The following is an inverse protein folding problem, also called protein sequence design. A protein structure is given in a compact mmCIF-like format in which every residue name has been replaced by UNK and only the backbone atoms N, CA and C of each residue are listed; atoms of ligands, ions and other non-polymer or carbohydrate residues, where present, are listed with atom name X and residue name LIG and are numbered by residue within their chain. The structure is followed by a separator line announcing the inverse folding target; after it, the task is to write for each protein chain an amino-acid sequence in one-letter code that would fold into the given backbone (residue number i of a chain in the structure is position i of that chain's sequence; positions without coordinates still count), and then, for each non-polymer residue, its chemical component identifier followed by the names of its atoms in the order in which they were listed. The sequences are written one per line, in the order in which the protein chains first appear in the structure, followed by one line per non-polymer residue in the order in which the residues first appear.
data_IF_720391513707
#
_entry.id   IF_720391513707
#
_cell.length_a   1.000
_cell.length_b   1.000
_cell.length_c   1.000
_cell.angle_alpha   90.00
_cell.angle_beta   90.00
_cell.angle_gamma   90.00
#
_symmetry.space_group_name_H-M   'P 1'
#
loop_
_entity.id
_entity.type
_entity.pdbx_description
1 polymer ?
#
# COMPACT_ATOMS: atom_id res chain seq x y z
N UNK A 1 -17.89 -7.96 39.91
CA UNK A 1 -16.62 -6.77 39.17
C UNK A 1 -16.01 -6.83 38.12
N UNK A 2 -15.32 -8.26 37.84
CA UNK A 2 -14.64 -7.95 36.54
C UNK A 2 -16.13 -9.02 35.63
N UNK A 3 -17.02 -9.06 35.66
CA UNK A 3 -17.64 -9.00 34.74
C UNK A 3 -18.61 -7.57 34.50
N UNK A 4 -18.85 -6.89 35.13
CA UNK A 4 -19.34 -6.07 34.91
C UNK A 4 -18.21 -4.86 34.47
N UNK A 5 -17.05 -4.89 34.51
CA UNK A 5 -16.00 -4.23 33.68
C UNK A 5 -15.91 -4.75 31.92
N UNK A 6 -15.79 -6.10 32.13
CA UNK A 6 -15.92 -6.58 30.24
C UNK A 6 -17.13 -6.17 30.06
N UNK A 7 -18.46 -6.47 30.34
CA UNK A 7 -19.62 -5.89 29.95
C UNK A 7 -19.57 -4.46 29.35
N UNK A 8 -18.84 -3.50 30.20
CA UNK A 8 -18.71 -1.77 30.16
C UNK A 8 -17.52 -1.41 28.89
N UNK A 9 -16.52 -2.54 28.72
CA UNK A 9 -15.69 -2.42 28.04
C UNK A 9 -16.48 -2.62 26.43
N UNK A 10 -16.78 -3.79 26.46
CA UNK A 10 -17.34 -4.31 25.07
C UNK A 10 -18.57 -3.18 24.92
N UNK A 11 -19.21 -3.15 25.13
CA UNK A 11 -20.47 -1.91 25.32
C UNK A 11 -20.24 -0.21 24.73
N UNK A 12 -18.86 -0.31 25.45
CA UNK A 12 -18.33 0.99 25.16
C UNK A 12 -17.98 0.52 23.47
N UNK A 13 -16.52 -0.13 23.39
CA UNK A 13 -16.48 0.18 22.04
C UNK A 13 -17.31 -0.60 21.11
N UNK A 14 -18.85 -1.38 20.88
CA UNK A 14 -19.63 -1.35 19.98
C UNK A 14 -20.68 0.35 19.92
N UNK A 15 -21.13 1.08 20.92
CA UNK A 15 -21.33 2.12 21.06
C UNK A 15 -20.63 3.24 20.32
N UNK A 16 -18.95 3.59 20.84
CA UNK A 16 -18.15 4.42 20.26
C UNK A 16 -17.14 4.04 19.22
N UNK A 17 -17.01 2.95 19.15
CA UNK A 17 -16.20 2.68 17.63
C UNK A 17 -16.92 1.69 16.69
N UNK A 18 -17.60 1.08 16.63
CA UNK A 18 -18.03 -0.52 15.80
C UNK A 18 -19.68 0.68 15.36
N UNK A 19 -20.33 1.15 15.81
CA UNK A 19 -21.38 1.61 15.45
C UNK A 19 -21.18 2.75 14.91
N UNK A 20 -20.16 3.85 15.18
CA UNK A 20 -20.25 5.56 14.38
C UNK A 20 -19.31 4.69 13.22
N UNK A 21 -18.66 3.71 13.14
CA UNK A 21 -17.61 3.25 12.17
C UNK A 21 -18.31 2.74 10.92
N UNK A 22 -19.46 1.83 11.06
CA UNK A 22 -20.44 1.29 10.51
C UNK A 22 -21.16 1.97 9.57
N UNK A 23 -21.43 3.42 10.56
CA UNK A 23 -22.79 4.25 10.37
C UNK A 23 -21.71 5.10 8.75
N UNK A 24 -20.66 5.65 9.47
CA UNK A 24 -19.80 6.39 8.49
C UNK A 24 -19.01 5.45 6.67
N UNK A 25 -19.30 4.16 7.20
CA UNK A 25 -19.40 3.94 5.73
C UNK A 25 -20.33 3.39 4.79
N UNK A 26 -21.15 3.31 5.85
CA UNK A 26 -22.50 3.20 4.81
C UNK A 26 -23.49 4.24 4.46
N UNK A 27 -22.85 5.55 4.78
CA UNK A 27 -23.39 6.97 4.59
C UNK A 27 -21.97 8.46 4.33
N UNK A 28 -21.12 7.63 3.47
CA UNK A 28 -19.92 8.27 3.55
C UNK A 28 -20.14 10.12 3.28
N UNK A 29 -21.17 10.55 2.35
CA UNK A 29 -21.33 11.83 1.61
C UNK A 29 -22.19 12.70 2.86
N UNK A 30 -22.90 11.80 3.45
CA UNK A 30 -23.79 12.80 4.82
C UNK A 30 -22.85 12.71 5.82
N UNK A 31 -22.18 11.73 6.21
CA UNK A 31 -20.81 11.82 7.42
C UNK A 31 -20.22 12.89 7.10
N UNK A 32 -19.51 12.47 6.16
CA UNK A 32 -18.32 13.92 5.84
C UNK A 32 -18.87 15.00 5.63
N UNK A 33 -19.98 15.21 5.01
CA UNK A 33 -20.65 16.86 5.15
C UNK A 33 -20.56 17.57 6.71
N UNK A 34 -21.12 16.42 7.41
CA UNK A 34 -21.56 16.73 8.91
C UNK A 34 -20.13 17.09 9.90
N UNK A 35 -18.89 16.20 9.06
CA UNK A 35 -17.58 16.19 10.04
C UNK A 35 -16.62 17.21 10.32
N UNK A 36 -16.77 17.17 8.49
CA UNK A 36 -16.04 18.44 7.58
C UNK A 36 -15.08 19.64 8.01
N UNK A 37 -16.57 20.36 8.64
CA UNK A 37 -16.31 21.73 9.03
C UNK A 37 -15.41 21.71 10.63
N UNK A 38 -15.77 20.52 11.10
CA UNK A 38 -14.86 20.24 12.86
C UNK A 38 -13.39 19.93 12.24
N UNK A 39 -13.19 18.80 11.63
CA UNK A 39 -12.37 18.47 10.65
C UNK A 39 -11.35 19.58 10.35
N UNK A 40 -11.98 20.32 9.53
CA UNK A 40 -11.34 21.83 9.23
C UNK A 40 -10.49 22.54 10.24
N UNK A 41 -11.00 22.90 11.42
CA UNK A 41 -11.29 23.54 12.40
C UNK A 41 -10.21 22.87 13.06
N UNK A 42 -9.91 21.28 13.45
CA UNK A 42 -8.70 20.22 14.18
C UNK A 42 -7.88 20.32 13.25
N UNK A 43 -7.15 20.61 11.80
CA UNK A 43 -6.48 20.83 11.46
C UNK A 43 -5.89 22.20 11.34
N UNK A 44 -6.71 23.62 11.55
CA UNK A 44 -6.57 24.85 11.41
C UNK A 44 -5.56 24.56 12.56
N UNK A 45 -6.24 24.52 13.89
CA UNK A 45 -4.81 24.23 15.45
C UNK A 45 -4.31 23.18 15.20
N UNK A 46 -3.90 22.40 14.62
CA UNK A 46 -2.96 21.38 14.53
C UNK A 46 -1.73 21.72 13.26
N UNK A 47 -2.54 22.31 12.09
CA UNK A 47 -1.28 22.35 11.45
C UNK A 47 0.03 23.41 11.58
N UNK A 48 -0.09 24.56 12.47
CA UNK A 48 1.00 25.62 13.15
C UNK A 48 2.09 24.50 13.90
N UNK A 49 1.88 23.49 14.92
CA UNK A 49 2.63 22.09 15.32
C UNK A 49 3.06 21.58 14.57
N UNK A 50 2.70 20.85 13.30
CA UNK A 50 2.98 20.30 12.40
C UNK A 50 3.96 20.90 11.48
N UNK A 51 4.18 22.48 11.43
CA UNK A 51 5.41 23.26 10.43
C UNK A 51 5.99 23.52 11.29
N UNK A 52 5.79 23.52 12.42
CA UNK A 52 7.22 23.74 13.87
C UNK A 52 8.25 22.27 13.94
N UNK A 53 7.35 21.43 13.99
CA UNK A 53 8.40 19.57 13.77
C UNK A 53 8.58 19.36 12.86
N UNK A 54 7.97 19.85 11.39
CA UNK A 54 9.30 20.07 10.25
C UNK A 54 10.10 20.81 9.57
N UNK A 55 10.02 21.88 10.72
CA UNK A 55 11.16 22.98 10.24
C UNK A 55 12.23 22.45 11.87
N UNK A 56 11.98 21.40 12.75
CA UNK A 56 12.99 21.30 13.63
C UNK A 56 13.62 19.98 12.76
N UNK A 57 12.58 19.11 12.20
CA UNK A 57 13.55 18.19 11.75
C UNK A 57 14.17 18.41 10.43
N UNK A 58 14.00 19.39 9.69
CA UNK A 58 15.00 20.09 8.76
C UNK A 58 16.35 20.50 9.15
N UNK A 59 16.21 20.95 10.38
CA UNK A 59 17.31 21.71 11.22
C UNK A 59 18.30 20.44 11.31
N UNK A 60 17.54 19.46 12.18
CA UNK A 60 18.26 18.38 12.38
C UNK A 60 18.93 17.68 11.15
N UNK A 61 18.13 17.27 10.32
CA UNK A 61 18.85 17.20 8.65
C UNK A 61 19.63 17.33 8.55
N UNK A 62 19.64 18.80 8.54
CA UNK A 62 20.61 20.05 7.97
C UNK A 62 22.06 19.63 8.27
N UNK A 63 22.01 19.31 10.19
CA UNK A 63 23.23 19.63 10.75
C UNK A 63 23.42 17.69 11.10
N UNK A 64 23.01 16.80 10.17
CA UNK A 64 23.51 15.65 10.30
C UNK A 64 24.08 15.30 8.77
N UNK A 65 25.47 14.99 8.49
CA UNK A 65 26.13 14.95 7.24
C UNK A 65 25.51 13.54 6.52
N UNK A 66 24.50 13.94 5.58
CA UNK A 66 24.19 12.97 5.11
C UNK A 66 24.49 11.41 4.75
N UNK A 67 24.70 10.38 5.16
CA UNK A 67 24.46 9.31 4.73
C UNK A 67 22.90 8.94 4.12
N UNK A 68 23.02 9.26 2.70
CA UNK A 68 21.71 8.91 2.33
C UNK A 68 20.49 9.43 2.53
N UNK A 69 19.79 10.56 1.50
CA UNK A 69 18.74 10.17 1.23
C UNK A 69 18.01 8.86 0.49
N UNK A 70 18.26 7.90 1.61
CA UNK A 70 17.04 6.56 1.11
C UNK A 70 15.91 7.67 0.83
N UNK A 71 15.78 7.69 -0.38
CA UNK A 71 14.18 7.69 -1.53
C UNK A 71 13.77 5.99 -0.88
N UNK A 72 12.55 5.99 0.13
CA UNK A 72 11.71 4.89 0.76
C UNK A 72 11.91 4.17 -0.44
N UNK A 73 12.88 3.19 -0.29
CA UNK A 73 13.20 2.04 -1.53
C UNK A 73 11.92 0.92 -0.27
N UNK A 74 11.02 0.36 -1.12
CA UNK A 74 10.81 -0.67 -0.85
C UNK A 74 10.91 -1.72 -0.93
N UNK A 75 11.12 -2.66 -0.19
CA UNK A 75 11.79 -3.98 -0.66
C UNK A 75 10.61 -4.36 -2.06
N UNK A 76 11.14 -5.26 -2.35
CA UNK A 76 10.43 -5.98 -3.33
C UNK A 76 9.11 -7.01 -2.06
N UNK A 77 9.70 -7.17 -0.93
CA UNK A 77 8.90 -7.99 -0.09
C UNK A 77 8.02 -7.03 0.11
N UNK A 78 8.22 -5.96 0.66
CA UNK A 78 6.85 -4.90 1.01
C UNK A 78 5.87 -4.86 0.11
N UNK A 79 6.66 -4.39 -1.11
CA UNK A 79 5.31 -4.12 -2.56
C UNK A 79 4.56 -5.30 -2.26
N UNK A 80 4.73 -6.62 -2.27
CA UNK A 80 4.29 -7.84 -2.69
C UNK A 80 3.35 -7.57 -1.00
N UNK A 81 3.35 -7.76 -0.14
CA UNK A 81 2.53 -7.53 1.09
C UNK A 81 1.55 -6.22 0.59
N UNK A 82 1.94 -4.95 0.07
CA UNK A 82 1.64 -4.39 -0.58
C UNK A 82 0.03 -4.90 -1.18
N UNK A 83 0.69 -5.50 -2.20
CA UNK A 83 -0.29 -5.95 -3.70
C UNK A 83 -1.15 -6.70 -3.03
N UNK A 84 -0.54 -8.09 -1.94
CA UNK A 84 -2.16 -8.59 -1.39
C UNK A 84 -2.48 -8.13 -0.67
N UNK A 85 -2.36 -7.21 0.21
CA UNK A 85 -3.34 -6.54 0.96
C UNK A 85 -4.54 -5.75 0.52
N UNK A 86 -4.08 -5.07 -0.92
CA UNK A 86 -5.17 -4.69 -2.10
C UNK A 86 -5.86 -5.70 -2.73
N UNK A 87 -5.69 -7.11 -2.94
CA UNK A 87 -6.05 -8.26 -3.45
C UNK A 87 -7.18 -8.21 -2.25
N UNK A 88 -6.83 -8.34 -1.01
CA UNK A 88 -7.84 -9.06 -0.21
C UNK A 88 -8.55 -7.90 0.25
N UNK A 89 -8.63 -6.71 -0.51
CA UNK A 89 -9.65 -5.35 -0.27
C UNK A 89 -10.68 -5.45 -1.45
N UNK A 90 -10.40 -6.37 -2.59
CA UNK A 90 -10.63 -6.31 -3.48
C UNK A 90 -10.79 -5.01 -4.60
N UNK A 91 -9.42 -4.69 -4.54
CA UNK A 91 -9.08 -3.49 -5.70
C UNK A 91 -8.22 -4.56 -6.52
N UNK A 92 -7.71 -5.18 -6.10
CA UNK A 92 -6.86 -5.93 -7.21
C UNK A 92 -7.79 -8.17 -7.68
N UNK A 93 -7.92 -8.25 -8.75
CA UNK A 93 -8.43 -9.97 -8.85
C UNK A 93 -6.96 -10.56 -8.99
N UNK A 94 -7.47 -12.03 -8.74
CA UNK A 94 -6.11 -12.93 -8.53
C UNK A 94 -4.98 -12.74 -9.99
N UNK A 95 -5.84 -12.18 -11.46
CA UNK A 95 -5.12 -12.25 -12.35
C UNK A 95 -4.32 -11.09 -12.29
N UNK A 96 -4.56 -9.89 -11.89
CA UNK A 96 -3.90 -8.71 -11.88
C UNK A 96 -2.69 -9.12 -10.84
N UNK A 97 -2.70 -9.39 -9.57
CA UNK A 97 -1.88 -9.76 -8.82
C UNK A 97 -0.89 -10.71 -9.17
N UNK A 98 -1.06 -11.78 -9.51
CA UNK A 98 -0.76 -12.36 -10.69
C UNK A 98 0.10 -11.99 -11.48
N UNK A 99 -0.22 -11.15 -12.59
CA UNK A 99 0.66 -10.20 -13.11
C UNK A 99 1.52 -8.98 -12.41
N UNK A 100 0.79 -8.36 -11.96
CA UNK A 100 2.41 -7.42 -10.77
C UNK A 100 3.44 -8.38 -10.17
N UNK A 101 3.00 -9.79 -9.82
CA UNK A 101 3.44 -10.37 -9.17
C UNK A 101 5.10 -11.22 -10.48
N UNK A 102 4.65 -11.39 -11.34
CA UNK A 102 4.82 -11.88 -12.70
C UNK A 102 6.33 -10.31 -13.11
N UNK A 103 5.96 -9.68 -12.99
CA UNK A 103 6.71 -8.57 -13.73
C UNK A 103 7.34 -8.02 -12.49
N UNK A 104 7.58 -8.08 -11.16
CA UNK A 104 8.46 -8.04 -10.22
C UNK A 104 9.44 -8.92 -10.49
N UNK A 105 9.24 -10.44 -10.56
CA UNK A 105 9.97 -11.86 -10.99
C UNK A 105 10.69 -11.62 -12.03
N UNK A 106 10.62 -10.56 -13.21
CA UNK A 106 10.53 -10.96 -14.57
C UNK A 106 12.56 -10.82 -14.66
N UNK A 107 12.68 -9.41 -13.86
CA UNK A 107 14.49 -9.52 -13.71
C UNK A 107 15.01 -10.88 -13.20
N UNK A 108 14.41 -11.92 -12.67
CA UNK A 108 14.95 -13.06 -12.38
C UNK A 108 15.41 -14.31 -13.05
N UNK A 109 14.17 -13.96 -14.06
CA UNK A 109 13.70 -15.01 -15.10
C UNK A 109 15.46 -14.78 -16.18
N UNK A 110 15.63 -16.68 -15.89
CA UNK A 110 16.65 -16.45 -17.03
C UNK A 110 15.77 -17.09 -18.22
N UNK A 111 16.95 -16.91 -19.60
CA UNK A 111 16.29 -17.29 -20.81
C UNK A 111 16.30 -19.15 -20.98
N UNK A 112 17.00 -19.90 -19.73
CA UNK A 112 16.96 -21.14 -19.57
C UNK A 112 15.65 -21.72 -19.17
N UNK A 113 14.76 -20.40 -18.17
CA UNK A 113 13.42 -20.76 -17.50
C UNK A 113 12.28 -20.59 -18.43
N UNK A 114 12.19 -20.11 -19.54
CA UNK A 114 11.28 -20.03 -20.60
C UNK A 114 11.88 -20.95 -22.32
N UNK A 115 13.22 -21.57 -22.41
CA UNK A 115 13.37 -21.80 -23.30
C UNK A 115 12.58 -23.82 -23.37
N UNK A 116 11.55 -23.65 -23.64
CA UNK A 116 10.07 -24.40 -23.68
C UNK A 116 10.41 -25.09 -25.00
N UNK A 117 11.30 -24.39 -26.30
CA UNK A 117 11.14 -25.25 -27.83
C UNK A 117 12.07 -26.02 -27.46
N UNK A 118 12.35 -27.34 -27.26
CA UNK A 118 13.86 -27.93 -28.13
C UNK A 118 14.27 -28.05 -29.13
N UNK A 119 15.61 -27.88 -29.47
CA UNK A 119 16.49 -27.45 -30.31
C UNK A 119 16.30 -28.25 -31.81
N UNK A 120 14.99 -28.99 -31.86
CA UNK A 120 14.68 -29.92 -32.83
C UNK A 120 13.53 -29.41 -33.22
N UNK A 121 13.00 -28.41 -32.74
CA UNK A 121 11.31 -28.39 -32.89
C UNK A 121 11.42 -27.00 -33.33
N UNK A 122 12.96 -26.39 -33.95
CA UNK A 122 13.01 -24.77 -33.72
C UNK A 122 12.90 -24.57 -35.47
N UNK A 123 12.00 -24.36 -36.59
CA UNK A 123 12.02 -24.07 -37.92
C UNK A 123 12.47 -22.90 -37.60
N UNK A 124 13.81 -23.08 -39.07
CA UNK A 124 14.72 -22.45 -39.77
C UNK A 124 14.61 -22.42 -41.28
N UNK A 125 14.97 -20.76 -41.35
CA UNK A 125 14.76 -21.05 -42.58
C UNK A 125 16.26 -21.10 -43.89
N UNK A 126 16.49 -22.36 -45.13
CA UNK A 126 17.76 -22.17 -45.62
C UNK A 126 18.04 -20.83 -45.73
N UNK A 127 19.34 -20.67 -45.81
CA UNK A 127 20.03 -19.67 -46.16
C UNK A 127 20.58 -19.20 -47.85
N UNK A 128 20.11 -20.28 -48.34
CA UNK A 128 20.65 -20.29 -49.76
C UNK A 128 19.46 -19.82 -50.79
N UNK A 129 18.89 -19.04 -49.93
CA UNK A 129 17.14 -18.50 -51.18
C UNK A 129 17.75 -17.05 -50.70
N UNK A 130 18.62 -16.47 -50.51
CA UNK A 130 18.95 -15.21 -50.62
C UNK A 130 19.96 -14.80 -51.73
N UNK A 131 20.24 -15.08 -52.52
CA UNK A 131 21.03 -14.69 -53.56
C UNK A 131 20.22 -14.73 -54.88
#
# INVERSE_FOLDING_TARGET
MILTILLAIIGVIIICEVVPRAFAEAYPEKTTRWIYPILVGYIFVIKPLIIILNQLTKIIKNMVPNHSQEEQRFSKEEIRQIVTIAESQGAFNEVEKNRIQGVMNFEKLKITDIDTTPRINVTAFPSEYFL
#
